data_IF_207141035552
#
_entry.id   IF_207141035552
#
_cell.length_a   1.000
_cell.length_b   1.000
_cell.length_c   1.000
_cell.angle_alpha   90.00
_cell.angle_beta   90.00
_cell.angle_gamma   90.00
#
_symmetry.space_group_name_H-M   'P 1'
#
loop_
_entity.id
_entity.type
_entity.pdbx_description
1 polymer ?
#
# COMPACT_ATOMS: atom_id res chain seq x y z
N UNK A 1 -12.88 31.75 4.76
CA UNK A 1 -12.15 32.03 3.57
C UNK A 1 -11.54 31.22 2.36
N UNK A 2 -11.33 30.51 1.53
CA UNK A 2 -10.61 29.69 0.70
C UNK A 2 -9.32 30.78 -0.29
N UNK A 3 -8.06 30.64 0.30
CA UNK A 3 -7.39 31.16 -0.62
C UNK A 3 -7.04 30.61 -1.58
N UNK A 4 -7.81 30.43 -2.75
CA UNK A 4 -7.83 29.67 -4.42
C UNK A 4 -6.50 30.13 -4.77
N UNK A 5 -4.94 30.01 -4.23
CA UNK A 5 -3.74 30.63 -5.62
C UNK A 5 -3.06 29.45 -5.71
N UNK A 6 -2.27 29.10 -6.85
CA UNK A 6 -0.99 28.56 -7.21
C UNK A 6 -0.47 28.11 -6.38
N UNK A 7 -0.11 27.01 -5.84
CA UNK A 7 0.86 26.27 -4.63
C UNK A 7 2.35 26.45 -5.43
N UNK A 8 2.79 28.19 -5.65
CA UNK A 8 4.19 28.40 -5.97
C UNK A 8 5.29 27.67 -5.23
N UNK A 9 6.47 26.82 -5.40
CA UNK A 9 7.33 26.46 -4.56
C UNK A 9 7.35 26.03 -3.52
N UNK A 10 6.65 25.12 -2.96
CA UNK A 10 6.10 24.66 -1.56
C UNK A 10 6.32 23.44 -1.80
N UNK A 11 7.28 22.22 -1.23
CA UNK A 11 6.88 20.89 -1.51
C UNK A 11 6.27 19.97 -0.80
N UNK A 12 5.60 18.73 -0.97
CA UNK A 12 5.28 18.18 -0.29
C UNK A 12 5.52 17.66 0.81
N UNK A 13 4.85 17.10 1.78
CA UNK A 13 5.84 16.65 3.30
C UNK A 13 6.63 17.41 3.53
N UNK A 14 6.79 18.06 3.70
CA UNK A 14 7.40 19.48 4.09
C UNK A 14 6.82 20.58 5.28
N UNK A 15 7.78 20.54 6.74
CA UNK A 15 7.82 21.37 7.51
C UNK A 15 7.49 22.68 7.16
N UNK A 16 6.52 23.39 7.45
CA UNK A 16 6.69 24.86 6.98
C UNK A 16 6.85 25.76 8.54
N UNK A 17 7.53 27.20 8.32
CA UNK A 17 7.05 28.25 9.66
C UNK A 17 6.44 29.49 8.53
N UNK A 18 5.57 29.93 8.55
CA UNK A 18 4.34 30.92 8.28
C UNK A 18 4.82 32.70 9.07
N UNK A 19 5.00 33.77 8.52
CA UNK A 19 5.00 34.76 9.26
C UNK A 19 4.67 35.75 8.26
N UNK A 20 3.32 36.89 9.06
CA UNK A 20 2.57 37.25 8.03
C UNK A 20 3.20 38.76 8.55
N UNK A 21 4.09 40.14 7.64
CA UNK A 21 3.58 41.26 8.15
C UNK A 21 3.05 41.98 7.12
N UNK A 22 2.50 43.74 7.70
CA UNK A 22 2.14 44.21 7.07
C UNK A 22 2.31 45.89 6.14
N UNK A 23 2.91 46.33 5.34
CA UNK A 23 3.26 46.90 4.46
C UNK A 23 2.22 47.79 4.31
N UNK A 24 2.35 49.54 4.30
CA UNK A 24 2.09 50.68 4.06
C UNK A 24 3.29 51.16 3.07
N UNK A 25 2.95 52.79 2.36
CA UNK A 25 3.98 53.48 1.60
C UNK A 25 5.11 53.97 2.50
N UNK A 26 4.80 54.09 3.96
CA UNK A 26 5.61 54.56 4.64
C UNK A 26 6.80 53.08 5.25
N UNK A 27 6.54 52.40 5.48
CA UNK A 27 7.00 51.30 6.18
C UNK A 27 6.51 49.85 6.35
N UNK A 28 6.75 49.26 6.58
CA UNK A 28 6.85 48.04 6.61
C UNK A 28 6.16 47.57 8.96
N UNK A 29 5.38 46.65 8.90
CA UNK A 29 4.99 46.57 10.19
C UNK A 29 5.75 45.38 11.21
N UNK A 30 5.55 45.35 12.28
CA UNK A 30 5.83 44.13 12.90
C UNK A 30 5.27 42.74 12.26
N UNK A 31 6.47 41.84 12.36
CA UNK A 31 6.26 40.46 11.84
C UNK A 31 5.38 39.86 13.03
N UNK A 32 4.23 38.65 12.65
CA UNK A 32 3.42 37.99 13.60
C UNK A 32 4.23 36.84 14.20
N UNK A 33 3.64 36.46 15.22
CA UNK A 33 4.18 35.20 15.75
C UNK A 33 4.29 33.78 14.44
N UNK A 34 4.94 33.67 14.75
CA UNK A 34 5.53 32.06 14.08
C UNK A 34 3.96 30.82 13.46
N UNK A 35 3.54 30.83 13.22
CA UNK A 35 2.71 29.53 13.05
C UNK A 35 3.35 28.50 12.45
N UNK A 36 3.72 27.38 12.95
CA UNK A 36 4.15 25.58 12.10
C UNK A 36 2.88 25.01 11.34
N UNK A 37 3.03 24.78 10.25
CA UNK A 37 2.19 23.82 9.91
C UNK A 37 3.55 22.72 8.79
N UNK A 38 2.63 21.55 8.42
CA UNK A 38 3.42 20.28 7.78
C UNK A 38 2.28 20.34 6.40
N UNK A 39 2.80 20.22 5.02
CA UNK A 39 2.52 20.18 3.93
C UNK A 39 2.14 18.47 3.94
N UNK A 40 1.38 18.10 3.26
CA UNK A 40 0.89 16.48 3.32
C UNK A 40 1.73 15.96 2.08
N UNK A 41 2.19 14.93 2.68
CA UNK A 41 2.40 13.62 1.76
C UNK A 41 1.35 13.60 1.16
N UNK A 42 0.96 12.92 -0.38
CA UNK A 42 -0.30 12.15 -0.33
C UNK A 42 -0.58 12.75 -1.80
N UNK A 43 -0.08 12.16 -2.91
CA UNK A 43 -1.15 11.54 -3.95
C UNK A 43 -2.41 11.07 -3.43
N UNK A 44 -2.17 9.95 -2.82
CA UNK A 44 -2.92 8.93 -2.63
C UNK A 44 -2.94 8.54 -1.64
N UNK A 45 -4.21 8.10 -0.82
CA UNK A 45 -4.60 7.54 0.78
C UNK A 45 -3.32 6.47 0.76
N UNK A 46 -3.04 6.21 2.01
CA UNK A 46 -3.38 4.38 2.54
C UNK A 46 -4.01 3.58 1.74
N UNK A 47 -3.64 2.39 1.43
CA UNK A 47 -4.62 1.43 1.09
C UNK A 47 -5.19 0.56 2.84
N UNK A 48 -6.35 0.78 2.40
CA UNK A 48 -6.93 0.52 3.61
C UNK A 48 -7.81 -1.07 3.52
N UNK A 49 -8.32 -2.00 4.55
CA UNK A 49 -8.68 -2.59 4.48
C UNK A 49 -7.58 -4.22 3.69
N UNK A 50 -6.59 -4.06 4.36
CA UNK A 50 -5.46 -4.92 3.40
C UNK A 50 -5.59 -6.38 4.20
N UNK A 51 -5.94 -7.82 3.70
CA UNK A 51 -5.98 -8.65 3.67
C UNK A 51 -5.33 -10.02 2.63
N UNK A 52 -4.43 -10.51 3.41
CA UNK A 52 -3.58 -11.72 2.91
C UNK A 52 -4.65 -12.75 2.81
N UNK A 53 -4.21 -13.76 2.02
CA UNK A 53 -4.83 -15.18 1.37
C UNK A 53 -3.40 -15.59 0.65
N UNK A 54 -3.13 -16.60 1.36
CA UNK A 54 -2.12 -17.80 1.14
C UNK A 54 -2.89 -18.98 0.12
N UNK A 55 -2.54 -19.35 -1.03
CA UNK A 55 -2.48 -20.57 -1.18
C UNK A 55 -1.83 -21.49 -1.30
N UNK A 56 -2.42 -23.33 -1.54
CA UNK A 56 -1.25 -24.24 -1.01
C UNK A 56 0.10 -24.13 -2.71
N UNK A 57 -0.57 -23.51 -3.26
CA UNK A 57 1.09 -23.80 -4.11
C UNK A 57 2.33 -22.88 -3.56
N UNK A 58 1.87 -21.85 -2.57
CA UNK A 58 2.54 -21.13 -2.05
C UNK A 58 2.44 -19.49 -2.77
N UNK A 59 1.50 -19.56 -3.37
CA UNK A 59 0.88 -18.24 -3.88
C UNK A 59 0.09 -17.27 -2.82
N UNK A 60 0.67 -15.42 -3.14
CA UNK A 60 -0.36 -14.92 -2.01
C UNK A 60 -0.94 -13.95 -2.64
N UNK A 61 -2.01 -13.81 -1.78
CA UNK A 61 -3.06 -12.66 -3.08
C UNK A 61 -3.46 -11.90 -1.63
N UNK A 62 -3.31 -10.60 -2.14
CA UNK A 62 -3.29 -9.57 -0.94
C UNK A 62 -4.32 -8.92 -1.78
N UNK A 63 -5.22 -8.58 -0.85
CA UNK A 63 -6.79 -7.67 -1.16
C UNK A 63 -6.92 -6.89 -0.36
N UNK A 64 -7.65 -5.73 -1.08
CA UNK A 64 -7.77 -4.44 -0.44
C UNK A 64 -8.50 -3.18 -1.06
N UNK A 65 -8.74 -2.54 -0.51
CA UNK A 65 -10.11 -1.39 -1.09
C UNK A 65 -8.96 -0.58 -2.15
N UNK A 66 -9.71 -0.23 -3.10
CA UNK A 66 -9.25 0.72 -4.09
C UNK A 66 -8.68 2.32 -3.78
N UNK A 67 -7.15 2.01 -3.89
CA UNK A 67 -7.06 3.67 -3.23
C UNK A 67 -7.87 4.92 -4.77
N UNK A 68 -8.49 5.78 -4.47
CA UNK A 68 -8.98 6.73 -5.05
C UNK A 68 -8.00 7.65 -5.25
N UNK A 69 -7.84 8.71 -6.18
CA UNK A 69 -7.27 10.23 -6.33
C UNK A 69 -8.30 11.43 -4.95
N UNK A 70 -7.68 11.38 -4.35
CA UNK A 70 -7.94 12.51 -3.62
C UNK A 70 -8.21 13.95 -4.12
N UNK A 71 -7.24 14.24 -5.02
CA UNK A 71 -7.41 15.81 -5.98
C UNK A 71 -8.51 15.90 -6.90
N UNK A 72 -9.47 14.39 -7.60
CA UNK A 72 -10.69 14.70 -8.00
C UNK A 72 -11.58 14.21 -7.64
N UNK A 73 -12.22 15.01 -6.09
CA UNK A 73 -13.38 14.51 -5.48
C UNK A 73 -14.59 15.61 -5.71
N UNK A 74 -13.72 16.52 -6.21
CA UNK A 74 -15.31 17.39 -6.86
C UNK A 74 -15.54 17.62 -8.40
N UNK A 75 -14.98 16.73 -8.99
CA UNK A 75 -15.36 16.31 -10.56
C UNK A 75 -16.21 14.72 -10.17
N UNK A 76 -16.58 14.56 -9.64
CA UNK A 76 -17.48 13.67 -9.82
C UNK A 76 -18.83 13.99 -10.46
N UNK A 77 -18.90 13.92 -11.51
CA UNK A 77 -19.90 13.42 -12.75
C UNK A 77 -19.52 11.76 -12.67
N UNK A 78 -20.49 10.92 -12.32
CA UNK A 78 -19.86 9.37 -12.50
C UNK A 78 -19.33 9.38 -13.75
N UNK A 79 -18.65 8.56 -14.22
CA UNK A 79 -18.33 7.57 -15.14
C UNK A 79 -16.67 7.05 -15.14
N UNK A 80 -16.09 7.82 -14.51
CA UNK A 80 -14.45 7.99 -14.79
C UNK A 80 -13.75 8.50 -13.37
N UNK A 81 -14.28 7.37 -12.23
CA UNK A 81 -13.18 7.13 -11.07
C UNK A 81 -11.98 6.53 -11.84
N UNK A 82 -11.45 7.39 -12.08
CA UNK A 82 -9.30 6.74 -12.35
C UNK A 82 -8.78 5.94 -10.88
N UNK A 83 -9.49 4.97 -11.12
CA UNK A 83 -9.01 3.95 -10.12
C UNK A 83 -7.49 3.73 -10.77
N UNK A 84 -6.72 3.77 -9.69
CA UNK A 84 -5.27 3.19 -9.87
C UNK A 84 -5.19 2.30 -9.87
N UNK A 85 -4.37 1.96 -11.26
CA UNK A 85 -4.41 0.52 -11.56
C UNK A 85 -2.73 0.30 -10.91
N UNK A 86 -1.82 0.88 -10.91
CA UNK A 86 -0.02 0.52 -10.16
C UNK A 86 -0.55 0.74 -8.63
N UNK A 87 0.31 -0.54 -8.24
CA UNK A 87 0.49 -0.76 -7.07
C UNK A 87 2.02 -0.99 -6.38
N UNK A 88 2.67 -0.48 -5.11
CA UNK A 88 3.95 -1.28 -5.12
C UNK A 88 3.63 -1.96 -3.75
N UNK A 89 4.04 -3.23 -3.58
CA UNK A 89 4.16 -4.25 -2.63
C UNK A 89 5.38 -4.20 -1.99
N UNK A 90 5.56 -3.64 -0.72
CA UNK A 90 6.74 -3.50 -0.17
C UNK A 90 7.11 -4.99 0.97
N UNK A 91 8.04 -5.89 0.39
CA UNK A 91 8.63 -6.91 1.38
C UNK A 91 10.00 -6.63 2.42
N UNK A 92 9.36 -7.18 2.97
CA UNK A 92 10.75 -7.59 4.31
C UNK A 92 10.12 -8.70 5.02
N UNK A 93 11.55 -9.26 5.26
CA UNK A 93 11.49 -10.58 6.48
C UNK A 93 11.46 -9.96 7.94
N UNK A 94 10.81 -10.05 8.71
CA UNK A 94 10.68 -9.80 10.05
C UNK A 94 12.06 -10.20 10.97
N UNK A 95 12.44 -9.40 11.83
CA UNK A 95 11.97 -8.19 12.53
C UNK A 95 12.08 -6.97 11.68
N UNK A 96 11.34 -5.91 11.56
CA UNK A 96 10.94 -4.85 11.21
C UNK A 96 11.65 -3.49 11.72
N UNK A 97 12.69 -3.17 11.43
CA UNK A 97 13.68 -1.92 11.81
C UNK A 97 13.74 -0.97 10.88
N UNK A 98 14.49 0.01 11.19
CA UNK A 98 15.53 1.34 10.51
C UNK A 98 16.09 0.81 9.21
N UNK A 99 16.48 -0.16 9.13
CA UNK A 99 17.74 -0.94 8.40
C UNK A 99 16.77 -2.24 7.43
N UNK A 100 15.83 -2.01 7.83
CA UNK A 100 14.80 -3.64 7.03
C UNK A 100 14.95 -3.54 5.37
N UNK A 101 15.67 -4.41 4.73
CA UNK A 101 15.41 -4.31 3.17
C UNK A 101 14.27 -4.83 2.52
N UNK A 102 13.86 -4.14 1.29
CA UNK A 102 12.42 -4.10 1.28
C UNK A 102 12.63 -4.37 0.35
N UNK A 103 11.80 -5.25 -0.64
CA UNK A 103 12.40 -5.88 -1.72
C UNK A 103 10.54 -5.32 -2.29
N UNK A 104 10.53 -4.57 -3.08
CA UNK A 104 9.44 -3.81 -4.40
C UNK A 104 8.85 -4.62 -5.11
N UNK A 105 7.61 -5.05 -5.15
CA UNK A 105 7.25 -5.75 -6.15
C UNK A 105 6.11 -4.86 -6.99
N UNK A 106 6.06 -4.28 -7.93
CA UNK A 106 5.37 -3.45 -8.41
C UNK A 106 4.59 -3.86 -9.34
N UNK A 107 2.85 -3.71 -9.34
CA UNK A 107 1.68 -4.78 -10.40
C UNK A 107 0.45 -3.35 -10.50
N UNK A 108 0.02 -3.79 -11.72
CA UNK A 108 -1.12 -2.75 -12.49
C UNK A 108 -2.26 -3.86 -12.45
N UNK A 109 -3.36 -3.21 -11.68
CA UNK A 109 -3.96 -3.94 -11.37
C UNK A 109 -5.76 -2.90 -11.41
N UNK A 110 -6.93 -3.38 -11.65
CA UNK A 110 -7.96 -2.97 -12.53
C UNK A 110 -8.77 -3.54 -10.85
N UNK A 111 -9.78 -2.19 -9.91
CA UNK A 111 -10.11 -2.97 -9.39
C UNK A 111 -11.48 -3.20 -9.10
N UNK A 112 -11.94 -4.32 -8.85
CA UNK A 112 -13.29 -4.78 -9.23
C UNK A 112 -14.08 -4.38 -8.59
N UNK A 113 -15.02 -3.96 -8.30
CA UNK A 113 -16.50 -3.80 -7.40
C UNK A 113 -15.74 -2.49 -6.50
N UNK A 114 -14.32 -1.87 -6.49
CA UNK A 114 -13.88 -1.03 -5.33
C UNK A 114 -12.74 -1.66 -4.96
N UNK A 115 -12.24 -2.97 -5.22
CA UNK A 115 -11.39 -4.13 -4.40
C UNK A 115 -10.71 -4.40 -5.50
N UNK A 116 -9.35 -4.15 -4.62
CA UNK A 116 -7.82 -4.98 -5.44
C UNK A 116 -7.51 -6.03 -4.90
N UNK A 117 -7.11 -7.07 -6.01
CA UNK A 117 -6.68 -8.11 -5.54
C UNK A 117 -5.04 -8.08 -6.40
N UNK A 118 -3.84 -7.95 -5.54
CA UNK A 118 -2.59 -8.41 -6.36
C UNK A 118 -2.04 -9.60 -6.08
N UNK A 119 -1.24 -10.42 -6.57
CA UNK A 119 -0.93 -11.76 -7.00
C UNK A 119 0.80 -11.67 -6.69
N UNK A 120 1.09 -11.66 -5.60
CA UNK A 120 2.40 -12.19 -5.02
C UNK A 120 3.06 -13.42 -5.45
N UNK A 121 3.73 -13.92 -6.75
CA UNK A 121 4.10 -15.29 -6.98
C UNK A 121 4.50 -15.74 -5.93
N UNK A 122 5.20 -17.35 -5.64
CA UNK A 122 5.74 -17.64 -5.05
C UNK A 122 7.54 -17.72 -5.32
N UNK A 123 7.61 -18.11 -6.54
CA UNK A 123 8.97 -17.67 -7.32
C UNK A 123 9.51 -15.72 -7.11
N UNK A 124 8.35 -14.94 -6.38
CA UNK A 124 8.96 -13.43 -6.22
C UNK A 124 8.84 -13.46 -4.55
N UNK A 125 8.94 -14.33 -3.58
CA UNK A 125 9.33 -14.50 -2.48
C UNK A 125 10.29 -15.65 -2.01
N UNK A 126 11.20 -15.43 -1.33
CA UNK A 126 12.44 -15.82 -1.30
C UNK A 126 11.62 -17.20 0.25
N UNK A 127 12.98 -18.17 0.35
CA UNK A 127 12.87 -18.98 1.43
C UNK A 127 12.57 -19.16 2.39
N UNK A 128 11.68 -17.74 2.99
CA UNK A 128 11.34 -17.38 4.12
C UNK A 128 9.82 -17.67 4.80
N UNK A 129 9.51 -18.33 6.08
CA UNK A 129 8.49 -18.62 6.61
C UNK A 129 7.48 -17.50 7.35
N UNK A 130 8.24 -16.09 7.14
CA UNK A 130 7.43 -15.07 7.74
C UNK A 130 7.78 -13.78 6.84
N UNK A 131 6.64 -13.43 6.53
CA UNK A 131 6.82 -11.67 5.77
C UNK A 131 6.32 -10.44 6.89
N UNK A 132 6.60 -9.00 6.55
CA UNK A 132 6.43 -7.98 6.68
C UNK A 132 5.86 -7.64 5.15
N UNK A 133 4.79 -6.78 5.21
CA UNK A 133 4.20 -6.32 3.63
C UNK A 133 3.48 -4.78 4.08
N UNK A 134 3.86 -4.07 3.44
CA UNK A 134 3.19 -2.45 3.35
C UNK A 134 2.74 -2.51 1.73
N UNK A 135 1.77 -2.00 1.80
CA UNK A 135 1.14 -1.04 0.51
C UNK A 135 0.92 0.35 0.51
N UNK A 136 1.43 0.59 -1.24
CA UNK A 136 0.99 1.82 -1.44
C UNK A 136 0.97 2.02 -3.02
N UNK A 137 -0.46 3.21 -2.94
CA UNK A 137 -0.15 3.60 -4.28
C UNK A 137 0.49 3.92 -5.37
N UNK A 138 0.79 4.02 -6.76
CA UNK A 138 1.91 4.43 -7.33
C UNK A 138 1.57 5.67 -8.58
N UNK A 139 2.02 6.38 -8.89
CA UNK A 139 2.16 7.49 -9.87
C UNK A 139 3.34 7.59 -10.78
N UNK A 140 3.82 7.30 -11.50
CA UNK A 140 4.56 7.26 -12.80
C UNK A 140 5.90 6.94 -11.60
N UNK A 141 6.15 8.30 -10.89
CA UNK A 141 7.80 8.09 -10.17
C UNK A 141 7.52 8.18 -8.96
N UNK A 142 6.12 8.53 -8.40
CA UNK A 142 5.28 8.86 -6.89
C UNK A 142 4.89 7.54 -6.60
N UNK A 143 5.33 8.15 -4.52
CA UNK A 143 4.53 6.87 -4.30
C UNK A 143 3.60 7.36 -3.23
N UNK A 144 2.18 6.79 -3.07
CA UNK A 144 1.25 7.44 -2.22
C UNK A 144 1.75 6.96 -0.68
N UNK A 145 0.98 7.16 0.01
CA UNK A 145 1.01 6.90 1.77
C UNK A 145 0.64 5.18 1.83
N UNK A 146 1.65 4.74 2.66
CA UNK A 146 1.94 3.25 3.01
C UNK A 146 0.97 2.96 4.22
N UNK A 147 -0.19 1.40 3.48
CA UNK A 147 -0.86 0.69 4.34
C UNK A 147 -0.41 0.98 5.92
N UNK A 148 -1.31 0.32 6.64
CA UNK A 148 -0.78 -0.44 8.21
C UNK A 148 0.28 -1.66 7.77
N UNK A 149 1.16 -2.02 8.41
CA UNK A 149 2.50 -3.22 8.58
C UNK A 149 1.45 -4.01 9.06
N UNK A 150 1.38 -5.55 7.70
CA UNK A 150 0.81 -6.54 7.73
C UNK A 150 1.86 -7.65 7.85
N UNK A 151 1.57 -8.30 9.16
CA UNK A 151 2.80 -9.46 9.20
C UNK A 151 2.16 -10.77 8.59
N UNK A 152 2.66 -11.40 7.75
CA UNK A 152 2.21 -12.98 7.29
C UNK A 152 3.39 -14.05 7.67
N UNK A 153 2.52 -15.62 7.44
CA UNK A 153 3.64 -16.47 7.76
C UNK A 153 3.24 -17.48 6.21
N UNK A 154 4.35 -17.79 5.24
CA UNK A 154 4.55 -18.52 3.83
C UNK A 154 4.95 -19.96 4.17
N UNK A 155 4.00 -21.04 3.92
CA UNK A 155 4.44 -22.42 3.96
C UNK A 155 5.37 -22.44 2.81
N UNK A 156 6.52 -23.09 3.58
CA UNK A 156 7.61 -23.59 3.23
C UNK A 156 7.66 -24.72 2.64
N UNK A 157 7.84 -25.40 1.29
CA UNK A 157 7.37 -26.71 1.36
C UNK A 157 8.64 -27.70 1.80
N UNK A 158 9.37 -27.26 2.75
CA UNK A 158 10.49 -27.90 3.10
C UNK A 158 9.59 -29.14 4.37
N UNK A 159 8.53 -29.19 4.39
CA UNK A 159 8.09 -30.07 5.35
C UNK A 159 8.07 -31.41 4.90
N UNK A 160 8.88 -32.29 5.13
CA UNK A 160 8.92 -33.70 4.74
C UNK A 160 7.96 -34.34 5.74
N UNK A 161 6.54 -34.51 5.42
CA UNK A 161 6.06 -35.44 6.50
C UNK A 161 6.34 -36.90 5.04
N UNK A 162 7.70 -37.37 5.87
CA UNK A 162 7.30 -39.14 5.90
C UNK A 162 6.56 -39.57 6.56
N UNK A 163 5.67 -40.17 6.65
CA UNK A 163 4.90 -41.58 7.77
C UNK A 163 4.30 -41.86 6.38
N UNK A 164 4.33 -43.05 5.82
CA UNK A 164 3.85 -44.10 5.61
C UNK A 164 3.06 -44.67 6.50
N UNK A 165 2.23 -44.49 6.55
CA UNK A 165 1.18 -45.99 7.56
C UNK A 165 -0.19 -46.47 6.18
N UNK A 166 0.58 -47.65 5.82
CA UNK A 166 0.23 -48.48 4.68
C UNK A 166 -0.40 -49.15 6.05
N UNK A 167 -2.00 -49.18 5.75
CA UNK A 167 -2.81 -50.55 6.18
C UNK A 167 -3.97 -50.78 5.05
N UNK A 168 -3.35 -51.51 4.47
CA UNK A 168 -3.85 -52.22 3.40
C UNK A 168 -5.69 -52.93 3.94
N UNK A 169 -7.00 -52.68 3.47
CA UNK A 169 -7.68 -53.89 2.60
C UNK A 169 -8.41 -53.31 2.01
N UNK A 170 -8.51 -54.49 0.55
CA UNK A 170 -9.17 -53.74 -0.57
C UNK A 170 -10.57 -54.46 -0.18
N UNK A 171 -11.67 -53.66 -0.50
CA UNK A 171 -12.65 -53.97 -0.61
C UNK A 171 -13.45 -54.50 -2.08
N UNK A 172 -13.47 -55.93 -1.97
CA UNK A 172 -14.09 -56.32 -3.42
C UNK A 172 -15.46 -56.44 -3.83
N UNK A 173 -15.77 -56.26 -5.28
CA UNK A 173 -17.14 -56.19 -5.63
C UNK A 173 -18.24 -56.89 -5.67
N UNK A 174 -19.16 -56.71 -5.46
CA UNK A 174 -20.49 -57.01 -4.97
C UNK A 174 -21.47 -57.07 -6.10
N UNK A 175 -21.64 -57.95 -6.98
CA UNK A 175 -22.69 -58.09 -8.19
C UNK A 175 -23.01 -58.96 -7.32
N UNK A 176 -24.70 -59.28 -7.55
CA UNK A 176 -25.66 -60.28 -7.60
C UNK A 176 -26.74 -59.90 -7.99
#
# INVERSE_FOLDING_TARGET
YVLNGESLGVRSDCDYRLRVSAKNEIAEGAASEVVHFKTRSGLFAAPEDVRITIHTNGDVYVHFDAVYDRRNRDNLTAVTLLVFHAYTILLTIPPVDENSVWTAIERTQVSSNGTVELLIPKTAIQDASRYALQIAAKNGSHLGDKSALIEFDVYSSNGSSSRYDDKSKPIEDMSL
#
